data_IF_581532717191
#
_entry.id   IF_581532717191
#
_cell.length_a   1.000
_cell.length_b   1.000
_cell.length_c   1.000
_cell.angle_alpha   90.00
_cell.angle_beta   90.00
_cell.angle_gamma   90.00
#
_symmetry.space_group_name_H-M   'P 1'
#
loop_
_entity.id
_entity.type
_entity.pdbx_description
1 polymer ?
#
# COMPACT_ATOMS: atom_id res chain seq x y z
N UNK A 1 29.31 69.65 69.65
CA UNK A 1 28.35 68.58 68.20
C UNK A 1 27.42 67.91 69.13
N UNK A 2 28.68 66.92 69.52
CA UNK A 2 27.89 65.61 70.09
C UNK A 2 26.77 65.92 71.41
N UNK A 3 27.21 66.85 71.99
CA UNK A 3 25.76 67.65 73.26
C UNK A 3 24.61 68.11 72.87
N UNK A 4 24.74 67.97 71.26
CA UNK A 4 23.38 68.30 70.51
C UNK A 4 22.46 67.66 69.74
N UNK A 5 23.74 66.66 69.51
CA UNK A 5 23.38 64.95 68.36
C UNK A 5 22.56 64.57 69.75
N UNK A 6 23.40 64.37 70.65
CA UNK A 6 22.52 63.50 71.98
C UNK A 6 21.10 64.06 72.47
N UNK A 7 20.86 65.22 72.82
CA UNK A 7 19.69 65.57 72.65
C UNK A 7 18.60 65.50 71.21
N UNK A 8 19.13 65.48 70.16
CA UNK A 8 18.44 65.40 69.21
C UNK A 8 17.80 64.10 68.73
N UNK A 9 18.35 63.15 69.49
CA UNK A 9 18.25 61.19 69.44
C UNK A 9 17.24 61.17 70.73
N UNK A 10 17.80 61.79 71.94
CA UNK A 10 16.66 61.93 72.81
C UNK A 10 15.04 62.65 73.15
N UNK A 11 15.41 63.75 71.55
CA UNK A 11 13.75 64.29 71.49
C UNK A 11 13.90 65.59 72.23
N UNK A 12 15.02 66.14 73.13
CA UNK A 12 14.82 67.26 74.17
C UNK A 12 15.36 68.73 73.03
N UNK A 13 15.82 68.08 71.65
CA UNK A 13 16.09 69.80 71.12
C UNK A 13 14.69 70.48 70.82
N UNK A 14 14.89 71.74 70.65
CA UNK A 14 13.91 72.73 69.79
C UNK A 14 14.12 72.90 68.33
N UNK A 15 12.47 73.30 68.09
CA UNK A 15 12.79 73.38 66.86
C UNK A 15 13.81 74.29 65.72
N UNK A 16 14.21 75.60 67.03
CA UNK A 16 14.75 76.47 66.11
C UNK A 16 15.99 75.94 66.17
N UNK A 17 16.62 75.29 66.83
CA UNK A 17 18.08 74.22 67.48
C UNK A 17 18.15 73.48 66.53
N UNK A 18 17.08 72.41 65.88
CA UNK A 18 16.67 71.64 64.63
C UNK A 18 17.55 72.05 63.53
N UNK A 19 17.17 73.88 63.03
CA UNK A 19 16.83 73.82 61.79
C UNK A 19 18.72 74.39 61.64
N UNK A 20 19.13 74.62 63.16
CA UNK A 20 20.49 75.07 62.77
C UNK A 20 21.61 74.01 63.38
N UNK A 21 21.00 72.41 63.88
CA UNK A 21 21.93 71.37 63.99
C UNK A 21 21.75 71.02 61.87
N UNK A 22 20.62 71.33 61.81
CA UNK A 22 20.89 70.46 60.20
C UNK A 22 21.49 71.12 59.02
N UNK A 23 20.98 72.72 59.13
CA UNK A 23 22.11 73.83 58.38
C UNK A 23 23.55 73.11 58.73
N UNK A 24 24.29 73.46 60.09
CA UNK A 24 25.62 72.66 60.48
C UNK A 24 25.59 71.59 59.43
N UNK A 25 25.15 70.58 59.75
CA UNK A 25 25.30 68.74 59.25
C UNK A 25 25.47 69.08 58.03
N UNK A 26 24.35 70.10 56.92
CA UNK A 26 24.60 69.91 55.52
C UNK A 26 25.70 70.79 55.06
N UNK A 27 26.62 71.83 55.65
CA UNK A 27 27.58 72.85 55.37
C UNK A 27 28.79 71.51 55.58
N UNK A 28 28.89 71.32 56.68
CA UNK A 28 30.22 70.71 57.37
C UNK A 28 30.51 68.84 56.79
N UNK A 29 30.79 68.49 56.39
CA UNK A 29 31.08 66.72 55.91
C UNK A 29 31.14 65.77 57.01
N UNK A 30 31.80 66.55 57.79
CA UNK A 30 32.79 65.74 59.11
C UNK A 30 31.33 65.66 60.08
N UNK A 31 30.62 67.14 60.15
CA UNK A 31 29.48 67.03 60.85
C UNK A 31 28.34 66.06 60.10
N UNK A 32 27.96 65.29 59.19
CA UNK A 32 27.57 64.83 58.77
C UNK A 32 27.38 63.11 58.59
N UNK A 33 28.60 62.81 59.17
CA UNK A 33 29.56 61.53 59.03
C UNK A 33 29.06 61.13 60.57
N UNK A 34 29.44 62.46 61.12
CA UNK A 34 29.01 62.39 62.90
C UNK A 34 27.74 61.71 63.06
N UNK A 35 26.46 62.33 62.46
CA UNK A 35 25.51 62.07 62.39
C UNK A 35 24.63 61.02 61.95
N UNK A 36 25.24 60.34 60.75
CA UNK A 36 25.02 59.07 60.09
C UNK A 36 25.83 57.92 61.16
N UNK A 37 26.65 58.32 61.57
CA UNK A 37 27.27 57.25 63.04
C UNK A 37 26.57 56.57 63.96
N UNK A 38 26.29 58.62 64.58
CA UNK A 38 25.25 58.31 65.90
C UNK A 38 23.84 57.42 64.96
N UNK A 39 23.13 57.61 64.20
CA UNK A 39 21.78 57.29 63.67
C UNK A 39 22.12 55.95 63.59
N UNK A 40 23.14 55.64 62.40
CA UNK A 40 23.51 53.52 62.44
C UNK A 40 23.37 53.40 64.01
N UNK A 41 24.03 53.80 65.10
CA UNK A 41 24.42 53.61 66.37
C UNK A 41 22.85 52.84 67.00
N UNK A 42 22.00 54.10 67.03
CA UNK A 42 21.54 54.25 67.41
C UNK A 42 19.57 53.19 66.64
N UNK A 43 19.76 52.88 65.40
CA UNK A 43 19.10 51.98 64.75
C UNK A 43 19.20 50.93 65.05
N UNK A 44 21.03 50.71 65.07
CA UNK A 44 21.45 48.80 65.46
C UNK A 44 20.54 48.83 66.50
N UNK A 45 20.98 49.74 68.16
CA UNK A 45 20.73 49.45 69.55
C UNK A 45 18.94 49.58 69.90
N UNK A 46 18.24 49.87 68.48
CA UNK A 46 16.62 49.59 68.56
C UNK A 46 16.65 48.23 68.16
N UNK A 47 17.24 47.68 66.96
CA UNK A 47 17.32 46.32 66.45
C UNK A 47 17.86 45.36 67.91
N UNK A 48 19.23 45.96 68.20
CA UNK A 48 19.19 45.44 69.46
C UNK A 48 18.06 44.65 70.85
N UNK A 49 17.36 45.59 70.72
CA UNK A 49 16.66 45.48 71.74
C UNK A 49 15.24 44.85 71.85
N UNK A 50 14.98 44.00 70.55
CA UNK A 50 13.59 43.56 70.15
C UNK A 50 13.99 42.09 70.28
N UNK A 51 14.12 41.12 71.66
CA UNK A 51 13.97 39.95 72.17
C UNK A 51 12.68 39.15 71.77
N UNK A 52 12.09 39.60 71.43
CA UNK A 52 10.22 38.71 71.61
C UNK A 52 10.24 37.87 69.91
N UNK A 53 10.72 37.93 69.42
CA UNK A 53 10.53 37.84 67.61
C UNK A 53 11.43 37.10 66.89
N UNK A 54 11.67 35.92 67.99
CA UNK A 54 12.32 34.53 67.40
C UNK A 54 11.11 33.91 66.46
N UNK A 55 9.71 33.77 67.18
CA UNK A 55 8.52 32.72 66.28
C UNK A 55 8.36 33.96 65.17
N UNK A 56 8.10 35.16 64.83
CA UNK A 56 7.94 35.86 64.30
C UNK A 56 9.34 35.65 63.03
N UNK A 57 10.07 35.78 63.46
CA UNK A 57 11.38 35.54 62.45
C UNK A 57 11.29 34.16 61.61
N UNK A 58 10.86 33.28 62.30
CA UNK A 58 10.57 32.23 61.85
C UNK A 58 9.33 32.07 61.02
N UNK A 59 8.22 32.52 61.22
CA UNK A 59 7.38 33.06 60.18
C UNK A 59 7.58 33.53 59.13
N UNK A 60 8.64 34.70 58.83
CA UNK A 60 8.98 35.46 57.62
C UNK A 60 9.64 34.84 57.49
N UNK A 61 10.55 34.28 57.61
CA UNK A 61 11.31 33.05 57.15
C UNK A 61 10.83 32.11 56.24
N UNK A 62 9.61 30.95 56.96
CA UNK A 62 8.51 30.56 56.26
C UNK A 62 8.07 31.31 55.43
N UNK A 63 8.06 32.14 55.20
CA UNK A 63 6.88 33.19 53.94
C UNK A 63 7.81 33.23 52.80
N UNK A 64 9.31 33.72 53.42
CA UNK A 64 10.73 34.08 52.73
C UNK A 64 11.07 32.66 51.40
N UNK A 65 10.86 31.29 52.63
CA UNK A 65 11.46 30.06 51.83
C UNK A 65 10.37 29.90 50.77
N UNK A 66 8.93 29.89 51.20
CA UNK A 66 7.89 29.52 50.64
C UNK A 66 7.99 30.35 49.18
N UNK A 67 8.07 31.60 49.31
CA UNK A 67 7.96 32.75 48.31
C UNK A 67 8.86 32.25 47.13
N UNK A 68 10.32 31.93 47.91
CA UNK A 68 11.67 31.41 46.85
C UNK A 68 11.30 30.46 46.10
N UNK A 69 10.59 28.74 47.65
CA UNK A 69 10.45 27.59 46.11
C UNK A 69 9.24 27.88 45.43
N UNK A 70 8.58 28.37 45.95
CA UNK A 70 7.06 28.97 44.28
C UNK A 70 8.00 29.38 43.28
N UNK A 71 9.05 30.51 43.47
CA UNK A 71 9.57 31.04 42.21
C UNK A 71 10.60 29.88 41.84
N UNK A 72 11.35 29.18 42.35
CA UNK A 72 12.43 28.20 41.53
C UNK A 72 11.12 27.37 40.82
N UNK A 73 10.43 26.57 41.77
CA UNK A 73 9.01 25.33 41.17
C UNK A 73 8.71 26.53 39.52
N UNK A 74 8.18 27.43 39.80
CA UNK A 74 7.70 28.01 38.77
C UNK A 74 8.49 28.23 37.26
N UNK A 75 9.97 28.29 37.76
CA UNK A 75 10.96 28.50 36.85
C UNK A 75 11.12 27.34 36.32
N UNK A 76 11.69 26.17 36.93
CA UNK A 76 11.12 24.86 36.46
C UNK A 76 10.06 23.90 35.92
N UNK A 77 9.01 24.80 35.98
CA UNK A 77 7.42 24.11 35.48
C UNK A 77 7.65 24.89 33.91
N UNK A 78 8.36 26.12 34.02
CA UNK A 78 8.05 26.63 32.83
C UNK A 78 9.21 25.73 31.92
N UNK A 79 10.52 26.11 32.39
CA UNK A 79 11.42 25.10 31.82
C UNK A 79 11.01 24.27 30.87
N UNK A 80 10.67 22.88 32.09
CA UNK A 80 9.61 21.61 31.28
C UNK A 80 8.84 21.88 30.10
N UNK A 81 8.03 23.00 30.35
CA UNK A 81 7.11 23.36 29.54
C UNK A 81 7.15 23.34 28.22
N UNK A 82 8.51 24.61 27.87
CA UNK A 82 9.46 24.59 26.76
C UNK A 82 9.75 23.52 26.12
N UNK A 83 10.42 22.56 26.84
CA UNK A 83 11.04 21.38 26.33
C UNK A 83 9.57 20.47 25.81
N UNK A 84 8.51 20.61 27.07
CA UNK A 84 7.21 19.01 26.37
C UNK A 84 7.01 20.11 24.74
N UNK A 85 6.81 21.45 24.91
CA UNK A 85 6.19 21.99 24.24
C UNK A 85 7.33 21.67 22.21
N UNK A 86 8.25 21.87 22.75
CA UNK A 86 9.51 21.50 21.11
C UNK A 86 9.02 19.77 21.13
N UNK A 87 9.11 18.89 22.35
CA UNK A 87 8.47 17.67 21.29
C UNK A 87 7.60 17.43 20.84
N UNK A 88 6.14 17.83 21.34
CA UNK A 88 4.88 17.95 20.66
C UNK A 88 4.98 18.46 19.20
N UNK A 89 5.71 19.89 19.07
CA UNK A 89 6.18 19.70 17.76
C UNK A 89 6.90 19.35 17.03
N UNK A 90 8.06 18.53 17.39
CA UNK A 90 8.57 17.50 16.81
C UNK A 90 7.57 16.27 16.26
N UNK A 91 7.04 15.52 16.96
CA UNK A 91 6.05 14.71 17.05
C UNK A 91 4.65 15.13 16.12
N UNK A 92 4.25 16.49 16.12
CA UNK A 92 3.31 16.50 15.11
C UNK A 92 3.80 16.92 14.09
N UNK A 93 5.46 17.70 14.31
CA UNK A 93 5.87 17.59 12.15
C UNK A 93 6.23 16.11 12.05
N UNK A 94 6.81 15.40 12.61
CA UNK A 94 7.09 13.90 12.28
C UNK A 94 5.26 12.97 11.86
N UNK A 95 4.53 13.50 12.26
CA UNK A 95 3.79 12.73 12.22
C UNK A 95 2.46 13.13 10.76
N UNK A 96 2.90 14.54 10.64
CA UNK A 96 2.36 15.14 9.22
C UNK A 96 2.89 14.86 8.37
N UNK A 97 4.47 14.60 8.77
CA UNK A 97 5.85 14.23 7.38
C UNK A 97 5.36 12.41 6.94
N UNK A 98 5.09 11.91 8.24
CA UNK A 98 4.74 10.63 7.73
C UNK A 98 3.19 10.13 6.84
N UNK A 99 2.30 11.12 7.30
CA UNK A 99 0.78 10.87 6.72
C UNK A 99 0.69 11.86 5.27
N UNK A 100 1.76 12.78 4.75
CA UNK A 100 1.57 13.35 3.86
C UNK A 100 2.92 13.12 2.92
N UNK A 101 4.11 12.24 3.30
CA UNK A 101 5.19 12.41 2.31
C UNK A 101 5.61 10.58 2.11
N UNK A 102 4.85 10.07 2.83
CA UNK A 102 4.96 8.52 2.37
C UNK A 102 4.06 8.16 2.05
N UNK A 103 3.83 8.13 0.90
CA UNK A 103 2.38 7.69 -0.14
C UNK A 103 2.62 6.24 0.18
N UNK A 104 0.89 6.18 0.47
CA UNK A 104 1.16 4.69 1.43
C UNK A 104 0.21 3.81 0.48
N UNK A 105 0.37 4.23 -0.99
CA UNK A 105 0.28 3.99 -2.19
C UNK A 105 1.10 3.92 -3.17
N UNK A 106 2.47 2.60 -2.93
CA UNK A 106 3.40 2.46 -4.09
C UNK A 106 2.39 2.16 -5.05
N UNK A 107 3.01 2.53 -6.54
CA UNK A 107 2.45 2.24 -7.44
C UNK A 107 2.70 0.69 -7.80
N UNK A 108 2.24 -0.70 -7.81
CA UNK A 108 2.13 -1.49 -8.02
C UNK A 108 3.18 -1.29 -9.57
N UNK A 109 4.37 -1.89 -9.58
CA UNK A 109 5.21 -2.02 -10.90
C UNK A 109 5.00 -3.20 -11.20
N UNK A 110 4.30 -3.54 -12.37
CA UNK A 110 4.07 -4.58 -13.57
C UNK A 110 5.05 -4.77 -14.31
N UNK A 111 5.64 -6.10 -14.65
CA UNK A 111 6.27 -6.84 -15.62
C UNK A 111 4.95 -7.53 -16.32
N UNK A 112 5.26 -7.28 -17.82
CA UNK A 112 4.43 -7.65 -18.77
C UNK A 112 5.35 -8.81 -19.80
N UNK A 113 4.80 -9.82 -20.25
CA UNK A 113 5.83 -10.73 -20.78
C UNK A 113 4.57 -11.06 -22.11
N UNK A 114 4.76 -11.11 -23.66
CA UNK A 114 4.39 -11.43 -24.05
C UNK A 114 4.42 -12.43 -25.08
N UNK A 115 4.09 -13.47 -25.11
CA UNK A 115 4.43 -14.63 -25.85
C UNK A 115 4.15 -14.72 -27.32
N UNK A 116 5.35 -14.94 -28.03
CA UNK A 116 5.24 -15.04 -29.49
C UNK A 116 4.71 -15.85 -29.97
N UNK A 117 4.37 -15.80 -31.79
CA UNK A 117 3.52 -16.67 -32.58
C UNK A 117 4.21 -17.52 -32.12
N UNK A 118 3.07 -18.92 -32.51
CA UNK A 118 3.78 -20.51 -32.33
C UNK A 118 4.82 -20.95 -31.12
N UNK A 119 4.88 -19.91 -30.38
CA UNK A 119 5.45 -20.16 -29.49
C UNK A 119 5.02 -20.55 -27.70
N UNK A 120 5.13 -21.30 -26.73
CA UNK A 120 4.82 -21.26 -25.64
C UNK A 120 5.40 -20.80 -24.63
N UNK A 121 5.17 -19.96 -23.43
CA UNK A 121 6.27 -19.74 -22.45
C UNK A 121 5.96 -20.84 -20.93
N UNK A 122 6.50 -21.17 -20.39
CA UNK A 122 6.58 -22.06 -18.83
C UNK A 122 6.91 -21.08 -18.05
N UNK A 123 6.43 -20.50 -16.94
CA UNK A 123 7.06 -19.52 -16.07
C UNK A 123 6.15 -20.30 -14.28
N UNK A 124 7.19 -19.82 -13.14
CA UNK A 124 7.07 -20.17 -12.18
C UNK A 124 6.76 -17.94 -11.36
N UNK A 125 5.71 -18.07 -11.03
CA UNK A 125 4.97 -17.13 -9.82
C UNK A 125 6.17 -16.81 -8.58
N UNK A 126 6.33 -15.57 -8.07
CA UNK A 126 6.42 -15.26 -6.86
C UNK A 126 6.14 -16.18 -5.83
N UNK A 127 5.14 -16.74 -6.00
CA UNK A 127 3.72 -17.48 -4.60
C UNK A 127 4.00 -19.01 -4.77
N UNK A 128 5.09 -19.66 -6.00
CA UNK A 128 4.79 -20.77 -6.52
C UNK A 128 3.98 -21.19 -7.24
N UNK A 129 3.23 -20.11 -8.23
CA UNK A 129 2.26 -20.79 -8.88
C UNK A 129 2.38 -21.09 -10.04
N UNK A 130 2.55 -22.17 -10.47
CA UNK A 130 2.91 -22.65 -12.46
C UNK A 130 2.15 -21.90 -13.14
N UNK A 131 2.27 -21.38 -14.10
CA UNK A 131 1.78 -20.80 -15.63
C UNK A 131 2.17 -21.40 -16.90
N UNK A 132 2.00 -21.77 -17.39
CA UNK A 132 2.13 -21.93 -19.30
C UNK A 132 0.98 -21.41 -19.82
N UNK A 133 1.51 -20.39 -20.78
CA UNK A 133 1.28 -19.13 -21.84
C UNK A 133 1.10 -19.81 -23.20
N UNK A 134 -0.51 -20.11 -23.62
CA UNK A 134 -0.06 -20.43 -25.38
C UNK A 134 0.45 -18.90 -25.88
N UNK A 135 1.12 -19.25 -27.05
CA UNK A 135 1.22 -18.48 -28.31
C UNK A 135 0.12 -17.07 -28.19
N UNK A 136 0.78 -15.84 -28.26
CA UNK A 136 0.07 -14.43 -28.36
C UNK A 136 -0.54 -14.42 -27.06
N UNK A 137 0.19 -14.95 -25.77
CA UNK A 137 -0.89 -14.82 -24.77
C UNK A 137 0.00 -13.26 -24.48
N UNK A 138 -0.49 -12.34 -23.68
CA UNK A 138 0.05 -11.52 -22.81
C UNK A 138 -0.67 -11.58 -21.07
N UNK A 139 0.27 -11.66 -20.31
CA UNK A 139 -0.10 -11.69 -19.07
C UNK A 139 1.05 -10.22 -18.46
N UNK A 140 0.19 -9.67 -17.19
CA UNK A 140 0.58 -8.93 -16.53
C UNK A 140 0.78 -9.27 -15.32
N UNK A 141 2.24 -9.12 -14.40
CA UNK A 141 1.91 -9.78 -13.36
C UNK A 141 3.20 -8.68 -12.14
N UNK A 142 2.23 -8.14 -10.77
CA UNK A 142 2.25 -7.23 -10.24
C UNK A 142 3.87 -7.83 -9.44
N UNK A 143 4.91 -6.93 -9.47
CA UNK A 143 6.18 -7.43 -9.11
C UNK A 143 6.33 -7.43 -7.14
N UNK A 144 4.85 -7.61 -6.15
CA UNK A 144 4.60 -8.14 -5.42
C UNK A 144 2.98 -7.88 -5.15
N UNK A 145 2.67 -9.27 -5.07
CA UNK A 145 1.51 -9.69 -4.54
C UNK A 145 0.79 -9.14 -3.22
N UNK A 146 -0.43 -8.38 -3.16
CA UNK A 146 -0.95 -7.72 -2.10
C UNK A 146 -1.20 -9.16 -1.13
N UNK A 147 -1.38 -8.42 0.24
CA UNK A 147 -1.59 -8.73 1.48
C UNK A 147 -2.72 -9.44 1.25
N UNK A 148 -3.83 -9.23 0.42
CA UNK A 148 -5.45 -9.99 0.41
C UNK A 148 -5.39 -10.85 -0.55
N UNK A 149 -4.98 -10.32 -1.66
CA UNK A 149 -4.86 -11.15 -2.98
C UNK A 149 -3.93 -11.34 -4.16
N UNK A 150 -3.90 -12.41 -4.20
CA UNK A 150 -2.65 -12.48 -5.59
C UNK A 150 -3.17 -12.36 -7.04
N UNK A 151 -3.69 -11.11 -7.92
CA UNK A 151 -3.97 -11.26 -9.12
C UNK A 151 -3.05 -10.72 -9.74
N UNK A 152 -3.30 -11.37 -11.48
CA UNK A 152 -2.63 -11.02 -12.21
C UNK A 152 -3.50 -10.70 -13.62
N UNK A 153 -2.89 -9.99 -14.49
CA UNK A 153 -4.29 -9.94 -16.03
C UNK A 153 -3.49 -10.11 -16.89
N UNK A 154 -4.28 -11.13 -17.49
CA UNK A 154 -4.75 -12.09 -18.66
C UNK A 154 -5.42 -11.39 -20.14
N UNK A 155 -4.16 -11.49 -21.40
CA UNK A 155 -4.87 -11.47 -22.49
C UNK A 155 -4.56 -12.46 -23.26
N UNK A 156 -5.26 -13.56 -23.36
CA UNK A 156 -5.03 -15.02 -23.73
C UNK A 156 -5.50 -16.26 -23.36
N UNK A 157 -4.58 -17.21 -23.75
CA UNK A 157 -4.77 -18.43 -22.77
C UNK A 157 -3.48 -18.95 -22.33
N UNK A 158 -3.77 -19.30 -20.61
CA UNK A 158 -2.91 -19.84 -20.15
C UNK A 158 -3.88 -20.90 -19.31
N UNK A 159 -2.98 -22.00 -18.97
CA UNK A 159 -2.96 -22.85 -17.39
C UNK A 159 -2.22 -22.68 -16.72
N UNK A 160 -2.95 -22.57 -15.49
CA UNK A 160 -2.14 -22.37 -14.27
C UNK A 160 -2.23 -23.41 -13.37
N UNK A 161 -1.10 -23.80 -12.77
CA UNK A 161 -1.33 -24.99 -11.44
C UNK A 161 -1.17 -23.98 -10.34
N UNK A 162 -1.94 -23.44 -9.76
CA UNK A 162 -1.76 -22.74 -8.53
C UNK A 162 -1.74 -22.93 -7.23
N UNK A 163 -0.31 -22.54 -6.62
CA UNK A 163 -0.47 -22.58 -5.25
C UNK A 163 -1.34 -22.54 -3.63
N UNK A 164 -1.57 -23.68 -3.38
CA UNK A 164 -2.73 -23.38 -2.27
C UNK A 164 -2.78 -21.81 -1.27
N UNK A 165 -3.03 -21.61 -1.14
CA UNK A 165 -3.40 -19.99 0.01
C UNK A 165 -5.08 -19.67 -0.48
N UNK A 166 -5.69 -20.47 1.11
CA UNK A 166 -7.16 -19.89 1.23
C UNK A 166 -7.31 -18.51 2.30
N UNK A 167 -6.14 -17.83 2.44
CA UNK A 167 -6.39 -16.66 3.27
C UNK A 167 -5.90 -15.78 1.96
N UNK A 168 -5.17 -15.73 0.77
CA UNK A 168 -5.21 -14.72 -0.44
C UNK A 168 -5.47 -15.51 -1.91
N UNK A 169 -7.02 -15.56 -2.12
CA UNK A 169 -7.23 -15.80 -3.13
C UNK A 169 -6.12 -15.49 -4.40
N UNK A 170 -6.20 -16.12 -5.51
CA UNK A 170 -5.49 -15.80 -6.65
C UNK A 170 -6.50 -15.56 -7.86
N UNK A 171 -6.11 -14.71 -8.57
CA UNK A 171 -7.27 -13.91 -9.49
C UNK A 171 -6.54 -13.68 -10.65
N UNK A 172 -7.24 -14.75 -11.87
CA UNK A 172 -6.54 -13.86 -13.11
C UNK A 172 -7.79 -12.98 -14.24
N UNK A 173 -7.30 -11.82 -13.71
CA UNK A 173 -8.12 -11.07 -14.63
C UNK A 173 -7.95 -11.15 -15.99
N UNK A 174 -9.29 -10.96 -16.90
CA UNK A 174 -9.73 -10.90 -18.21
C UNK A 174 -10.34 -9.32 -18.39
N UNK A 175 -10.36 -9.41 -19.77
CA UNK A 175 -11.25 -8.13 -20.05
C UNK A 175 -13.02 -8.50 -19.65
N UNK A 176 -13.47 -10.15 -20.08
CA UNK A 176 -14.43 -10.08 -19.92
C UNK A 176 -15.42 -10.58 -18.38
N UNK A 177 -14.19 -11.41 -17.82
CA UNK A 177 -14.99 -12.52 -17.04
C UNK A 177 -13.02 -12.47 -15.69
N UNK A 178 -13.07 -12.45 -14.64
CA UNK A 178 -12.44 -12.96 -13.78
C UNK A 178 -12.56 -13.74 -13.24
N UNK A 179 -11.37 -14.96 -12.82
CA UNK A 179 -11.21 -16.45 -12.63
C UNK A 179 -10.56 -16.17 -11.06
N UNK A 180 -11.25 -16.61 -10.36
CA UNK A 180 -11.11 -16.05 -8.95
C UNK A 180 -11.30 -17.59 -8.30
N UNK A 181 -9.55 -18.06 -7.86
CA UNK A 181 -9.35 -19.66 -7.07
C UNK A 181 -8.92 -19.65 -5.52
N UNK A 182 -8.22 -20.84 -5.12
CA UNK A 182 -7.52 -20.67 -3.76
C UNK A 182 -6.22 -21.85 -3.81
N UNK A 183 -6.39 -22.56 -5.02
CA UNK A 183 -5.64 -23.62 -4.78
C UNK A 183 -5.95 -24.94 -5.92
N UNK A 184 -5.55 -24.75 -7.26
CA UNK A 184 -6.60 -24.96 -8.20
C UNK A 184 -5.79 -25.24 -9.84
N UNK A 185 -6.24 -26.37 -10.39
CA UNK A 185 -5.11 -26.50 -11.96
C UNK A 185 -6.49 -26.24 -12.69
N UNK A 186 -6.54 -25.23 -13.74
CA UNK A 186 -7.36 -24.98 -14.32
C UNK A 186 -6.62 -24.26 -15.90
N UNK A 187 -7.97 -24.04 -16.56
CA UNK A 187 -7.37 -23.14 -17.86
C UNK A 187 -8.11 -22.51 -18.27
N UNK A 188 -7.75 -20.86 -18.37
CA UNK A 188 -8.79 -19.89 -19.46
C UNK A 188 -8.15 -19.22 -20.50
N UNK A 189 -9.16 -19.63 -21.50
CA UNK A 189 -9.19 -18.84 -22.69
C UNK A 189 -9.43 -17.64 -23.01
N UNK A 190 -9.32 -16.72 -23.19
CA UNK A 190 -9.66 -15.39 -23.03
C UNK A 190 -8.55 -14.21 -23.95
N UNK A 191 -8.22 -14.22 -25.23
CA UNK A 191 -8.14 -13.72 -25.97
C UNK A 191 -9.31 -12.19 -26.57
N UNK A 192 -9.07 -10.89 -26.47
CA UNK A 192 -9.53 -9.80 -26.62
C UNK A 192 -9.43 -9.69 -28.02
N UNK A 193 -9.33 -10.35 -28.91
CA UNK A 193 -9.27 -10.26 -30.50
C UNK A 193 -10.36 -11.54 -30.67
N UNK A 194 -10.93 -12.83 -29.96
CA UNK A 194 -11.74 -13.41 -29.59
C UNK A 194 -12.87 -12.78 -29.32
N UNK A 195 -14.00 -13.13 -29.66
CA UNK A 195 -15.57 -13.34 -28.77
C UNK A 195 -15.52 -14.22 -28.02
N UNK A 196 -14.65 -15.78 -27.95
CA UNK A 196 -14.49 -16.70 -27.06
C UNK A 196 -13.82 -16.39 -26.00
N UNK A 197 -14.59 -16.78 -24.54
CA UNK A 197 -14.58 -16.76 -23.67
C UNK A 197 -14.80 -18.71 -23.27
N UNK A 198 -13.46 -19.20 -22.52
CA UNK A 198 -13.37 -20.59 -22.19
C UNK A 198 -12.94 -21.18 -20.72
N UNK A 199 -13.19 -21.13 -19.50
CA UNK A 199 -12.33 -21.85 -18.70
C UNK A 199 -12.73 -23.73 -18.23
N UNK A 200 -11.54 -23.91 -17.88
CA UNK A 200 -11.99 -25.54 -18.32
C UNK A 200 -11.37 -25.94 -16.56
N UNK A 201 -12.01 -26.46 -15.75
CA UNK A 201 -10.70 -27.03 -14.81
C UNK A 201 -10.75 -28.38 -14.52
N UNK A 202 -9.80 -28.52 -14.00
CA UNK A 202 -8.98 -30.20 -13.68
C UNK A 202 -9.01 -30.48 -12.88
N UNK A 203 -8.26 -29.37 -11.24
CA UNK A 203 -8.57 -29.80 -10.47
C UNK A 203 -8.98 -28.67 -9.17
N UNK A 204 -9.49 -28.94 -8.11
CA UNK A 204 -9.83 -27.98 -6.97
C UNK A 204 -11.56 -27.35 -7.52
N UNK A 205 -11.55 -25.89 -7.53
CA UNK A 205 -12.94 -25.21 -7.47
C UNK A 205 -12.05 -23.81 -8.25
N UNK A 206 -13.22 -23.08 -9.01
CA UNK A 206 -12.78 -21.82 -9.88
C UNK A 206 -14.55 -21.30 -9.44
N UNK A 207 -14.40 -19.76 -9.24
CA UNK A 207 -14.91 -18.83 -9.29
C UNK A 207 -15.05 -18.13 -10.70
N UNK A 208 -15.98 -17.96 -11.32
CA UNK A 208 -15.82 -17.44 -12.86
C UNK A 208 -16.73 -16.00 -12.34
N UNK A 209 -16.22 -14.89 -12.65
CA UNK A 209 -17.20 -13.86 -11.95
C UNK A 209 -17.48 -12.66 -13.49
N UNK A 210 -18.76 -12.43 -13.76
CA UNK A 210 -18.72 -11.24 -14.75
C UNK A 210 -18.30 -9.94 -14.03
N UNK A 211 -17.60 -9.41 -15.21
CA UNK A 211 -17.18 -7.92 -15.06
C UNK A 211 -17.46 -7.35 -14.77
N UNK A 212 -18.36 -6.61 -15.62
CA UNK A 212 -19.88 -6.11 -15.13
C UNK A 212 -20.82 -6.22 -14.16
N UNK A 213 -21.12 -7.08 -13.93
CA UNK A 213 -22.08 -7.85 -12.92
C UNK A 213 -21.75 -8.87 -12.08
N UNK A 214 -20.79 -8.40 -11.09
CA UNK A 214 -19.73 -9.03 -10.21
C UNK A 214 -20.96 -10.18 -9.57
N UNK A 215 -22.16 -9.94 -9.23
CA UNK A 215 -23.41 -10.75 -8.74
C UNK A 215 -23.85 -12.44 -9.35
N UNK A 216 -23.41 -12.04 -10.89
CA UNK A 216 -23.31 -12.55 -11.98
C UNK A 216 -21.95 -13.71 -11.77
N UNK A 217 -22.22 -14.64 -11.18
CA UNK A 217 -20.57 -15.66 -11.06
C UNK A 217 -21.19 -17.12 -10.90
N UNK A 218 -20.27 -18.02 -11.55
CA UNK A 218 -20.13 -19.57 -11.28
C UNK A 218 -19.25 -20.23 -10.74
N UNK A 219 -19.53 -21.04 -10.30
CA UNK A 219 -18.73 -22.10 -9.45
C UNK A 219 -18.33 -23.35 -10.36
N UNK A 220 -17.51 -23.92 -10.70
CA UNK A 220 -16.63 -25.16 -11.38
C UNK A 220 -16.52 -26.12 -10.26
N UNK A 221 -16.93 -27.13 -11.05
CA UNK A 221 -16.37 -28.46 -10.11
C UNK A 221 -15.45 -29.16 -10.95
N UNK A 222 -14.14 -30.31 -10.49
CA UNK A 222 -13.46 -30.82 -11.32
C UNK A 222 -13.67 -31.28 -12.66
N UNK A 223 -13.53 -31.48 -14.04
CA UNK A 223 -14.36 -31.61 -15.10
C UNK A 223 -15.61 -30.71 -15.71
N UNK A 224 -15.91 -29.68 -15.19
CA UNK A 224 -16.43 -28.66 -15.69
C UNK A 224 -16.04 -27.66 -16.11
N UNK A 225 -16.15 -27.39 -17.11
CA UNK A 225 -16.00 -26.28 -18.21
C UNK A 225 -17.16 -24.85 -18.41
N UNK A 226 -17.13 -23.77 -18.07
CA UNK A 226 -17.58 -22.74 -18.56
C UNK A 226 -17.07 -22.26 -20.00
N UNK A 227 -17.93 -21.72 -21.01
CA UNK A 227 -17.95 -21.19 -22.00
C UNK A 227 -18.84 -20.21 -22.32
N UNK A 228 -18.66 -19.37 -23.16
CA UNK A 228 -19.24 -18.45 -24.07
C UNK A 228 -20.05 -18.51 -24.89
N UNK A 229 -21.54 -18.63 -24.93
CA UNK A 229 -22.17 -19.43 -26.33
C UNK A 229 -23.38 -18.06 -26.06
N UNK A 230 -23.36 -17.49 -27.52
CA UNK A 230 -24.39 -15.85 -27.78
C UNK A 230 -24.24 -14.89 -26.24
N UNK A 231 -23.52 -14.76 -25.85
CA UNK A 231 -23.13 -13.89 -24.79
C UNK A 231 -23.54 -14.34 -23.73
N UNK A 232 -24.00 -15.67 -23.48
CA UNK A 232 -24.39 -15.97 -21.74
C UNK A 232 -23.40 -16.82 -21.63
N UNK A 233 -22.55 -17.17 -20.08
CA UNK A 233 -22.11 -18.08 -20.06
C UNK A 233 -22.96 -19.25 -19.61
N UNK A 234 -22.42 -20.24 -20.44
CA UNK A 234 -22.40 -21.78 -20.45
C UNK A 234 -22.16 -22.56 -19.88
N UNK A 235 -22.18 -23.43 -18.49
CA UNK A 235 -21.44 -24.69 -18.09
C UNK A 235 -21.55 -26.00 -18.94
N UNK A 236 -21.15 -26.77 -19.32
CA UNK A 236 -20.51 -28.23 -19.59
C UNK A 236 -19.79 -29.05 -19.01
N UNK A 237 -19.97 -30.64 -18.95
CA UNK A 237 -18.98 -31.42 -18.34
C UNK A 237 -17.75 -31.38 -19.68
N UNK A 238 -16.65 -30.99 -19.25
CA UNK A 238 -15.38 -31.31 -19.92
C UNK A 238 -14.74 -32.01 -19.53
N UNK A 239 -13.80 -33.20 -19.97
CA UNK A 239 -12.65 -33.80 -19.29
C UNK A 239 -11.48 -33.29 -20.45
N UNK A 240 -10.84 -32.00 -19.49
CA UNK A 240 -9.96 -31.33 -20.11
C UNK A 240 -8.71 -31.81 -19.21
N UNK A 241 -7.79 -32.84 -19.75
CA UNK A 241 -6.73 -33.10 -19.82
C UNK A 241 -5.81 -33.07 -20.82
N UNK A 242 -5.01 -31.68 -20.06
CA UNK A 242 -3.92 -30.88 -21.25
C UNK A 242 -2.42 -31.54 -20.45
N UNK A 243 -2.09 -32.76 -20.17
CA UNK A 243 -0.78 -33.00 -19.75
C UNK A 243 -0.22 -33.25 -21.23
N UNK A 244 -1.10 -34.28 -22.07
CA UNK A 244 0.06 -34.22 -23.60
C UNK A 244 0.38 -33.10 -23.99
N UNK A 245 -0.60 -32.47 -24.03
CA UNK A 245 -0.08 -30.67 -24.42
C UNK A 245 0.80 -29.91 -23.90
N UNK A 246 0.68 -30.01 -22.74
CA UNK A 246 1.43 -29.26 -21.92
C UNK A 246 3.34 -30.08 -22.30
N UNK A 247 3.10 -31.42 -21.73
CA UNK A 247 4.32 -32.25 -21.61
C UNK A 247 5.03 -31.90 -23.86
N UNK A 248 4.11 -32.89 -24.30
CA UNK A 248 4.82 -33.50 -25.42
C UNK A 248 4.55 -32.46 -26.93
N UNK A 249 3.56 -31.26 -26.12
CA UNK A 249 3.29 -30.37 -27.57
C UNK A 249 2.19 -30.88 -28.25
N UNK A 250 1.20 -32.36 -27.97
CA UNK A 250 -0.02 -32.75 -28.77
C UNK A 250 -0.80 -31.87 -28.62
N UNK A 251 -1.78 -31.26 -29.21
CA UNK A 251 -3.22 -31.05 -29.50
C UNK A 251 -3.94 -31.98 -29.43
N UNK A 252 -4.54 -32.60 -28.64
CA UNK A 252 -5.91 -33.46 -28.65
C UNK A 252 -7.16 -32.55 -28.82
N UNK A 253 -8.09 -32.77 -29.62
CA UNK A 253 -9.24 -32.35 -29.31
C UNK A 253 -10.56 -33.33 -29.85
N UNK A 254 -11.43 -32.76 -29.32
CA UNK A 254 -12.93 -33.94 -29.32
C UNK A 254 -13.77 -33.34 -29.47
N UNK A 255 -14.60 -33.65 -30.13
CA UNK A 255 -16.05 -33.09 -30.10
C UNK A 255 -16.26 -31.18 -30.97
N UNK A 256 -15.03 -30.67 -30.83
CA UNK A 256 -14.66 -29.47 -31.50
C UNK A 256 -15.19 -28.97 -32.52
N UNK A 257 -16.10 -28.01 -32.73
CA UNK A 257 -16.40 -26.79 -34.20
C UNK A 257 -14.87 -26.70 -34.71
N UNK A 258 -15.29 -26.83 -35.82
CA UNK A 258 -14.21 -26.79 -37.40
C UNK A 258 -13.48 -25.53 -37.10
N UNK A 259 -14.33 -24.34 -36.62
CA UNK A 259 -13.85 -22.73 -36.62
C UNK A 259 -12.93 -22.65 -35.35
N UNK A 260 -13.07 -23.60 -34.43
CA UNK A 260 -12.32 -23.74 -33.07
C UNK A 260 -11.24 -24.01 -33.08
N UNK A 261 -10.91 -24.71 -34.35
CA UNK A 261 -9.99 -25.95 -34.37
C UNK A 261 -8.95 -24.99 -35.31
N UNK A 262 -10.19 -23.99 -36.52
CA UNK A 262 -9.02 -23.01 -37.18
C UNK A 262 -8.50 -21.73 -36.13
N UNK A 263 -8.91 -21.42 -35.09
CA UNK A 263 -8.82 -20.72 -34.49
C UNK A 263 -7.48 -20.74 -33.97
N UNK A 264 -7.68 -22.24 -32.93
CA UNK A 264 -5.86 -22.73 -32.69
C UNK A 264 -5.22 -22.81 -33.36
N UNK A 265 -5.10 -23.01 -35.10
CA UNK A 265 -4.11 -22.76 -35.38
C UNK A 265 -3.62 -21.71 -36.15
N UNK A 266 -4.47 -20.86 -35.84
CA UNK A 266 -4.24 -18.96 -36.43
C UNK A 266 -3.69 -18.47 -35.20
N UNK A 267 -3.23 -19.32 -34.12
CA UNK A 267 -2.76 -18.93 -32.75
C UNK A 267 -1.11 -19.95 -32.99
N UNK A 268 -1.04 -20.71 -33.45
CA UNK A 268 -0.02 -21.66 -33.33
C UNK A 268 1.08 -20.97 -34.42
N UNK A 269 0.26 -21.20 -35.96
CA UNK A 269 0.81 -21.07 -37.38
C UNK A 269 0.56 -19.30 -37.57
N UNK A 270 1.36 -18.98 -38.32
CA UNK A 270 1.33 -17.43 -38.42
C UNK A 270 0.32 -17.17 -39.91
N UNK A 271 -0.69 -17.88 -39.84
CA UNK A 271 -2.02 -17.99 -40.70
C UNK A 271 -2.91 -17.26 -40.08
N UNK A 272 -3.90 -16.66 -41.14
CA UNK A 272 -5.23 -16.19 -40.90
C UNK A 272 -6.07 -17.22 -42.07
N UNK A 273 -7.38 -17.46 -41.74
CA UNK A 273 -8.08 -18.36 -42.52
C UNK A 273 -9.33 -16.95 -42.58
N UNK A 274 -9.40 -17.11 -44.29
CA UNK A 274 -10.72 -16.91 -44.61
C UNK A 274 -11.38 -17.38 -45.08
N UNK A 275 -12.53 -17.88 -44.52
CA UNK A 275 -13.44 -18.92 -44.40
C UNK A 275 -14.80 -18.12 -45.39
N UNK A 276 -15.21 -19.44 -46.38
CA UNK A 276 -15.62 -18.79 -47.30
C UNK A 276 -17.07 -19.67 -47.11
N UNK A 277 -18.63 -18.91 -47.07
CA UNK A 277 -20.02 -19.68 -46.84
C UNK A 277 -20.09 -21.03 -47.15
N UNK A 278 -19.01 -21.62 -48.16
CA UNK A 278 -18.93 -22.83 -48.40
C UNK A 278 -18.82 -24.03 -47.17
N UNK A 279 -17.71 -23.42 -46.71
CA UNK A 279 -16.53 -23.92 -45.69
C UNK A 279 -17.79 -25.02 -44.73
N UNK A 280 -18.77 -25.16 -44.61
CA UNK A 280 -19.67 -25.62 -43.12
C UNK A 280 -18.92 -26.08 -41.63
N UNK A 281 -18.23 -24.88 -41.14
CA UNK A 281 -17.37 -24.38 -40.27
C UNK A 281 -18.46 -24.75 -38.84
N UNK A 282 -19.47 -25.20 -38.59
CA UNK A 282 -20.01 -25.13 -37.32
C UNK A 282 -20.13 -27.12 -37.27
N UNK A 283 -19.61 -27.92 -37.97
CA UNK A 283 -19.33 -29.15 -38.04
C UNK A 283 -18.54 -29.39 -36.82
N UNK A 284 -18.69 -30.40 -36.20
CA UNK A 284 -17.64 -30.91 -35.03
C UNK A 284 -16.64 -32.56 -35.91
N UNK A 285 -15.52 -32.37 -35.02
CA UNK A 285 -14.33 -32.46 -35.34
C UNK A 285 -13.82 -32.95 -33.97
N UNK A 286 -12.96 -34.23 -34.31
CA UNK A 286 -11.99 -35.03 -33.34
C UNK A 286 -10.93 -34.99 -33.63
N UNK A 287 -10.02 -35.24 -33.14
CA UNK A 287 -8.17 -35.29 -33.66
C UNK A 287 -7.15 -35.11 -32.83
N UNK A 288 -5.97 -35.89 -33.60
CA UNK A 288 -4.92 -34.94 -32.43
C UNK A 288 -3.49 -34.61 -33.55
N UNK A 289 -2.66 -33.48 -33.34
CA UNK A 289 -1.50 -33.22 -34.25
C UNK A 289 -0.83 -32.54 -33.09
N UNK A 290 0.89 -32.52 -33.31
CA UNK A 290 1.65 -31.87 -32.88
C UNK A 290 2.26 -30.40 -33.31
N UNK A 291 1.87 -29.61 -32.10
CA UNK A 291 2.59 -28.29 -32.97
C UNK A 291 3.66 -28.28 -33.59
N UNK A 292 4.17 -29.54 -33.88
CA UNK A 292 5.80 -29.32 -34.79
C UNK A 292 5.13 -29.92 -35.90
N UNK A 293 4.29 -30.23 -36.28
CA UNK A 293 3.53 -30.68 -37.97
C UNK A 293 3.60 -29.56 -38.81
N UNK A 294 3.23 -29.64 -40.01
CA UNK A 294 3.41 -28.67 -40.83
C UNK A 294 1.74 -28.17 -40.79
N UNK A 295 1.64 -27.19 -40.85
CA UNK A 295 -0.10 -27.01 -41.10
C UNK A 295 -0.66 -27.37 -42.17
N UNK A 296 0.19 -27.77 -43.25
CA UNK A 296 -0.67 -28.47 -45.04
C UNK A 296 -0.77 -29.85 -44.74
N UNK A 297 0.04 -30.54 -43.75
CA UNK A 297 -0.01 -32.15 -43.10
C UNK A 297 -1.69 -32.01 -42.33
N UNK A 298 -1.32 -31.36 -41.41
CA UNK A 298 -2.62 -31.09 -40.37
C UNK A 298 -4.07 -30.62 -40.90
N UNK A 299 -3.90 -29.80 -42.33
CA UNK A 299 -5.00 -29.20 -43.38
C UNK A 299 -5.65 -30.50 -44.28
N UNK A 300 -4.46 -31.35 -44.59
CA UNK A 300 -4.85 -32.70 -45.03
C UNK A 300 -5.22 -33.59 -44.50
N UNK A 301 -5.16 -33.50 -43.05
CA UNK A 301 -5.45 -34.87 -42.35
C UNK A 301 -6.62 -34.40 -41.75
N UNK A 302 -7.57 -33.21 -41.43
CA UNK A 302 -8.73 -32.61 -41.20
C UNK A 302 -9.41 -33.17 -42.25
N UNK A 303 -8.86 -32.53 -43.29
CA UNK A 303 -9.91 -33.58 -44.74
C UNK A 303 -10.18 -34.88 -44.74
N UNK A 304 -9.63 -35.45 -44.11
CA UNK A 304 -10.11 -37.06 -43.80
C UNK A 304 -11.52 -37.25 -42.99
N UNK A 305 -11.58 -36.03 -42.33
CA UNK A 305 -12.39 -36.24 -41.08
C UNK A 305 -14.17 -35.38 -41.52
N UNK A 306 -13.29 -34.26 -41.88
CA UNK A 306 -14.57 -32.88 -42.31
C UNK A 306 -14.11 -32.67 -44.08
N UNK A 307 -15.26 -32.64 -44.74
CA UNK A 307 -15.05 -31.91 -46.20
C UNK A 307 -15.20 -30.88 -46.17
N UNK A 308 -13.93 -30.14 -46.63
CA UNK A 308 -13.34 -29.07 -47.14
C UNK A 308 -12.73 -28.61 -47.98
N UNK A 309 -12.22 -27.82 -48.90
CA UNK A 309 -11.27 -27.55 -49.64
C UNK A 309 -10.55 -26.32 -49.36
N UNK A 310 -9.29 -26.28 -49.20
CA UNK A 310 -8.22 -24.78 -48.93
C UNK A 310 -7.14 -24.54 -50.46
N UNK A 311 -6.99 -22.96 -49.97
CA UNK A 311 -5.76 -23.32 -51.20
C UNK A 311 -4.71 -21.94 -50.04
N UNK A 312 -3.76 -22.15 -49.95
CA UNK A 312 -2.70 -21.14 -49.77
C UNK A 312 -2.58 -20.04 -50.46
N UNK A 313 -3.05 -18.77 -50.11
CA UNK A 313 -2.28 -17.81 -50.91
C UNK A 313 -1.20 -17.41 -50.78
N UNK A 314 -0.93 -17.36 -49.56
CA UNK A 314 0.91 -16.92 -49.47
C UNK A 314 1.51 -17.67 -47.62
N UNK A 315 2.23 -17.36 -47.31
CA UNK A 315 2.54 -17.78 -45.87
C UNK A 315 1.74 -17.51 -44.97
N UNK A 316 1.01 -16.88 -44.85
CA UNK A 316 -0.02 -16.08 -43.68
C UNK A 316 -1.58 -15.78 -43.97
N UNK A 317 -1.92 -16.10 -44.79
CA UNK A 317 -2.91 -16.20 -45.60
C UNK A 317 -3.65 -17.62 -46.10
N UNK A 318 -4.62 -18.36 -45.86
CA UNK A 318 -5.57 -19.64 -46.49
C UNK A 318 -6.81 -19.72 -46.51
N UNK A 319 -7.49 -19.84 -47.96
CA UNK A 319 -9.15 -19.87 -47.76
C UNK A 319 -9.23 -21.36 -47.55
N UNK A 320 -10.67 -21.03 -46.95
CA UNK A 320 -11.00 -22.36 -46.72
C UNK A 320 -12.72 -22.48 -47.41
N UNK A 321 -13.28 -22.96 -48.69
CA UNK A 321 -14.28 -23.38 -48.87
C UNK A 321 -14.71 -24.19 -49.41
#
# INVERSE_FOLDING_TARGET
MNEQLDKYFLGELSDAEKVLLFDRIESDPDSKAEFIRMQNTVTVSKLAGQSEDAEWSGKKMKELETRINRKQARRLYLNLAKYAAVIAILLVNVWLLTDKFIPEKKVPLYTQIKVPTGQRIYMTLQDGTEAWLSPRSIIRIPSEFSKDERSVELDGEGFFSVTKDAKRPFIVKTQGYNIKVLGTKFNVFAYTKSKRFETNLVEGSVQVINNKQPEEHMILKPNEMVSLKDGVLVKSIAAFNNEEYLKSGIFYFSNKKFSEVLDYLTLWYKVKFEVKDSAQIDKYVSGKFRQSDDIERILKALQGVHHFRYKIENNEEIKIY
#
